data_IF_164276921489
#
_entry.id   IF_164276921489
#
_cell.length_a   1.000
_cell.length_b   1.000
_cell.length_c   1.000
_cell.angle_alpha   90.00
_cell.angle_beta   90.00
_cell.angle_gamma   90.00
#
_symmetry.space_group_name_H-M   'P 1'
#
loop_
_entity.id
_entity.type
_entity.pdbx_description
1 polymer ?
#
# COMPACT_ATOMS: atom_id res chain seq x y z
N UNK A 1 28.35 70.20 7.87
CA UNK A 1 26.97 70.25 6.64
C UNK A 1 27.00 68.47 6.09
N UNK A 2 25.82 68.78 6.64
CA UNK A 2 25.20 67.20 6.10
C UNK A 2 25.32 65.99 6.00
N UNK A 3 24.39 65.42 7.42
CA UNK A 3 24.39 63.84 6.97
C UNK A 3 23.32 63.48 5.92
N UNK A 4 23.80 62.15 5.62
CA UNK A 4 22.62 61.78 4.99
C UNK A 4 22.63 60.18 5.18
N UNK A 5 21.84 59.47 6.13
CA UNK A 5 21.33 58.38 6.02
C UNK A 5 21.36 57.97 4.77
N UNK A 6 21.62 56.57 4.72
CA UNK A 6 20.84 55.32 4.06
C UNK A 6 21.77 54.07 3.83
N UNK A 7 21.30 52.95 5.37
CA UNK A 7 20.90 51.52 4.96
C UNK A 7 22.16 50.56 4.89
N UNK A 8 21.80 49.73 5.57
CA UNK A 8 22.88 48.30 5.81
C UNK A 8 21.59 46.90 4.53
N UNK A 9 21.86 47.69 3.15
CA UNK A 9 21.10 46.63 2.08
C UNK A 9 21.50 46.79 0.46
N UNK A 10 22.28 47.35 0.11
CA UNK A 10 23.12 47.61 -0.91
C UNK A 10 24.22 46.35 -1.19
N UNK A 11 23.70 45.64 -2.20
CA UNK A 11 24.55 44.57 -2.65
C UNK A 11 25.25 43.09 -1.82
N UNK A 12 24.48 42.92 -0.82
CA UNK A 12 24.34 41.90 -0.35
C UNK A 12 23.37 40.95 -1.18
N UNK A 13 23.97 39.61 -1.76
CA UNK A 13 23.41 38.67 -2.55
C UNK A 13 21.91 38.53 -2.00
N UNK A 14 20.55 38.38 -2.48
CA UNK A 14 19.54 37.91 -1.73
C UNK A 14 19.78 36.75 -0.68
N UNK A 15 19.27 36.16 0.57
CA UNK A 15 19.51 35.45 1.56
C UNK A 15 19.06 34.12 0.59
N UNK A 16 19.80 33.61 0.36
CA UNK A 16 19.67 32.17 -0.89
C UNK A 16 18.79 31.09 0.08
N UNK A 17 18.11 31.08 0.62
CA UNK A 17 17.07 30.48 1.45
C UNK A 17 15.61 31.00 1.87
N UNK A 18 15.04 32.02 1.05
CA UNK A 18 13.49 31.95 1.10
C UNK A 18 12.73 31.39 -0.31
N UNK A 19 13.56 31.16 -1.36
CA UNK A 19 12.85 30.44 -2.04
C UNK A 19 13.60 29.14 -2.67
N UNK A 20 12.86 27.87 -2.57
CA UNK A 20 14.04 26.65 -3.19
C UNK A 20 13.80 26.53 -4.64
N UNK A 21 14.09 27.26 -5.12
CA UNK A 21 14.16 27.48 -6.88
C UNK A 21 15.59 27.51 -7.36
N UNK A 22 16.57 26.88 -6.52
CA UNK A 22 17.75 26.66 -6.96
C UNK A 22 18.90 25.94 -6.04
N UNK A 23 18.52 24.69 -6.13
CA UNK A 23 19.95 24.20 -5.86
C UNK A 23 20.29 22.72 -7.13
N UNK A 24 20.78 23.47 -7.78
CA UNK A 24 22.34 23.02 -8.63
C UNK A 24 23.18 22.11 -7.68
N UNK A 25 22.43 20.99 -6.80
CA UNK A 25 22.87 19.76 -6.80
C UNK A 25 22.81 19.31 -8.38
N UNK A 26 24.39 18.57 -8.96
CA UNK A 26 24.50 17.83 -9.89
C UNK A 26 23.62 16.75 -9.78
N UNK A 27 22.41 16.08 -8.55
CA UNK A 27 22.39 15.15 -8.69
C UNK A 27 20.80 15.00 -8.08
N UNK A 28 20.31 16.27 -7.96
CA UNK A 28 19.03 16.47 -8.10
C UNK A 28 17.93 15.95 -9.18
N UNK A 29 17.23 14.89 -9.26
CA UNK A 29 16.25 14.26 -9.59
C UNK A 29 14.92 15.24 -10.25
N UNK A 30 15.02 16.18 -9.97
CA UNK A 30 13.61 17.00 -10.23
C UNK A 30 14.12 18.26 -10.79
N UNK A 31 14.91 17.99 -12.04
CA UNK A 31 15.42 19.05 -13.19
C UNK A 31 15.14 18.57 -14.58
N UNK A 32 13.75 18.16 -14.61
CA UNK A 32 12.92 18.58 -15.84
C UNK A 32 12.33 19.99 -15.94
N UNK A 33 12.44 20.41 -16.99
CA UNK A 33 11.58 21.78 -17.25
C UNK A 33 10.32 21.63 -17.36
N UNK A 34 9.80 20.79 -16.68
CA UNK A 34 8.26 20.58 -15.94
C UNK A 34 8.18 20.27 -14.49
N UNK A 35 7.38 20.21 -13.55
CA UNK A 35 6.94 19.74 -12.59
C UNK A 35 6.36 18.06 -13.03
N UNK A 36 6.37 17.70 -14.04
CA UNK A 36 5.79 16.39 -14.33
C UNK A 36 7.00 15.18 -14.37
N UNK A 37 6.68 14.15 -13.42
CA UNK A 37 7.77 12.95 -13.23
C UNK A 37 7.09 11.68 -14.29
N UNK A 38 7.64 10.76 -15.06
CA UNK A 38 7.47 10.12 -15.46
C UNK A 38 8.07 8.53 -15.09
N UNK A 39 7.19 8.13 -13.94
CA UNK A 39 7.04 6.51 -13.65
C UNK A 39 7.18 5.89 -14.78
N UNK A 40 7.83 4.64 -14.70
CA UNK A 40 7.68 3.03 -15.05
C UNK A 40 7.53 2.41 -14.18
N UNK A 41 6.79 1.39 -14.16
CA UNK A 41 6.42 0.18 -13.33
C UNK A 41 7.45 0.00 -12.49
N UNK A 42 7.74 -0.26 -11.33
CA UNK A 42 8.28 -0.42 -10.49
C UNK A 42 9.73 0.51 -10.02
N UNK A 43 9.06 2.09 -10.70
CA UNK A 43 9.65 3.11 -11.09
C UNK A 43 9.82 3.70 -9.44
N UNK A 44 11.05 4.46 -8.67
CA UNK A 44 10.10 4.92 -7.41
C UNK A 44 11.29 5.82 -7.48
N UNK A 45 11.20 7.28 -6.95
CA UNK A 45 12.03 8.44 -6.64
C UNK A 45 11.89 9.25 -5.07
N UNK A 46 12.80 8.97 -4.68
CA UNK A 46 12.81 9.97 -3.26
C UNK A 46 12.45 11.04 -3.29
N UNK A 47 11.52 12.13 -2.67
CA UNK A 47 11.04 13.46 -2.48
C UNK A 47 12.70 14.05 -1.92
N UNK A 48 12.57 15.32 -2.46
CA UNK A 48 13.73 15.98 -2.03
C UNK A 48 13.38 16.99 -0.88
N UNK A 49 14.22 17.49 0.13
CA UNK A 49 13.82 18.13 1.06
C UNK A 49 12.85 19.11 0.77
N UNK A 50 12.27 19.35 1.52
CA UNK A 50 10.95 20.52 1.77
C UNK A 50 9.79 20.21 1.75
N UNK A 51 8.84 21.53 1.23
CA UNK A 51 7.48 21.33 1.25
C UNK A 51 6.99 20.79 -0.11
N UNK A 52 5.52 20.19 -0.57
CA UNK A 52 5.23 20.30 -1.62
C UNK A 52 3.90 19.54 -1.65
N UNK A 53 3.25 19.71 -2.85
CA UNK A 53 1.67 19.13 -3.09
C UNK A 53 2.39 18.36 -4.41
N UNK A 54 1.89 17.25 -3.97
CA UNK A 54 1.74 16.14 -5.20
C UNK A 54 0.88 15.81 -5.60
N UNK A 55 0.83 15.75 -6.65
CA UNK A 55 -0.67 15.07 -7.51
C UNK A 55 -0.06 13.60 -7.48
N UNK A 56 -0.75 12.68 -6.91
CA UNK A 56 -0.18 11.48 -7.33
C UNK A 56 -1.38 10.97 -8.98
N UNK A 57 -0.80 10.60 -9.78
CA UNK A 57 -1.38 9.59 -10.92
C UNK A 57 -2.24 8.27 -10.61
N UNK A 58 -2.91 8.15 -11.19
CA UNK A 58 -3.89 6.84 -11.18
C UNK A 58 -3.02 5.24 -10.56
N UNK A 59 -2.06 5.08 -10.97
CA UNK A 59 -0.96 4.00 -10.78
C UNK A 59 0.68 4.30 -9.70
N UNK A 60 0.40 5.75 -9.08
CA UNK A 60 1.36 6.08 -8.35
C UNK A 60 1.10 6.15 -6.70
N UNK A 61 1.68 5.82 -5.67
CA UNK A 61 1.38 5.91 -4.26
C UNK A 61 2.96 7.14 -3.97
N UNK A 62 2.74 7.64 -2.81
CA UNK A 62 3.46 8.45 -1.73
C UNK A 62 3.33 7.57 -0.85
N UNK A 63 5.02 7.05 -0.42
CA UNK A 63 5.27 5.79 0.41
C UNK A 63 6.38 6.41 1.47
N UNK A 64 6.13 6.45 2.63
CA UNK A 64 7.15 6.62 3.96
C UNK A 64 7.85 5.71 4.61
N UNK A 65 9.07 6.03 4.48
CA UNK A 65 9.86 4.47 5.20
C UNK A 65 9.68 4.53 6.89
N UNK A 66 9.13 2.99 7.21
CA UNK A 66 8.76 3.26 8.70
C UNK A 66 10.16 2.19 9.37
N UNK A 67 10.86 3.46 10.30
CA UNK A 67 12.19 2.96 10.68
C UNK A 67 12.01 2.20 11.96
N UNK A 68 10.78 1.73 12.09
CA UNK A 68 10.60 0.02 13.10
C UNK A 68 10.52 -0.62 12.37
N UNK A 69 10.20 -0.64 11.29
CA UNK A 69 10.07 -2.30 10.21
C UNK A 69 10.73 -2.32 9.62
N UNK A 70 11.33 -1.17 8.37
CA UNK A 70 12.26 -1.06 7.84
C UNK A 70 11.48 -0.94 6.67
N UNK A 71 10.04 -0.88 6.49
CA UNK A 71 9.27 -0.84 4.85
C UNK A 71 9.11 0.08 4.59
N UNK A 72 8.96 0.21 3.23
CA UNK A 72 7.81 1.44 2.69
C UNK A 72 6.28 0.91 2.51
N UNK A 73 6.21 1.93 3.37
CA UNK A 73 3.77 2.07 3.46
C UNK A 73 3.67 2.85 3.10
N UNK A 74 2.83 2.61 2.21
CA UNK A 74 1.85 3.85 1.48
C UNK A 74 1.16 4.61 2.55
N UNK A 75 1.17 5.65 2.47
CA UNK A 75 0.41 6.96 3.01
C UNK A 75 -1.03 6.87 2.75
N UNK A 76 -2.13 6.57 3.73
CA UNK A 76 -3.60 6.68 3.42
C UNK A 76 -3.80 8.14 2.56
N UNK A 77 -4.18 8.29 1.46
CA UNK A 77 -4.73 8.96 0.70
C UNK A 77 -6.39 9.65 0.66
N UNK A 78 -6.46 10.75 1.24
CA UNK A 78 -8.39 10.95 0.81
C UNK A 78 -7.28 12.15 -0.39
N UNK A 79 -7.77 11.74 -1.50
CA UNK A 79 -8.05 12.22 -3.03
C UNK A 79 -6.23 12.38 -3.64
N UNK A 80 -6.09 13.00 -4.65
CA UNK A 80 -4.71 12.43 -5.87
C UNK A 80 -4.00 13.88 -5.29
N UNK A 81 -4.07 15.10 -4.73
CA UNK A 81 -3.24 15.68 -4.16
C UNK A 81 -2.80 15.58 -2.73
N UNK A 82 -1.44 15.68 -2.46
CA UNK A 82 -0.71 15.52 -1.22
C UNK A 82 -0.01 16.78 -0.85
N UNK A 83 -0.03 17.11 0.40
CA UNK A 83 0.90 17.75 1.11
C UNK A 83 1.75 16.59 1.65
N UNK A 84 3.62 16.81 1.52
CA UNK A 84 4.40 16.21 1.92
C UNK A 84 5.02 16.96 2.18
N UNK A 85 5.72 17.11 3.62
CA UNK A 85 7.19 17.84 4.48
C UNK A 85 8.01 16.43 4.35
N UNK A 86 8.89 16.43 3.03
CA UNK A 86 9.89 15.74 2.95
C UNK A 86 11.78 16.44 4.01
N UNK A 87 11.97 15.17 4.24
CA UNK A 87 13.28 15.17 4.80
C UNK A 87 14.07 14.85 3.95
N UNK A 88 13.87 14.32 2.41
CA UNK A 88 14.79 14.11 1.78
C UNK A 88 15.10 12.73 1.58
N UNK A 89 14.92 11.85 2.58
CA UNK A 89 15.43 10.14 2.36
C UNK A 89 14.15 9.53 2.70
N UNK A 90 12.91 9.79 3.93
CA UNK A 90 11.86 9.01 4.03
C UNK A 90 10.96 8.96 3.55
N UNK A 91 10.79 9.91 2.44
CA UNK A 91 9.64 9.81 1.69
C UNK A 91 9.97 10.01 0.57
N UNK A 92 9.05 8.86 -0.67
CA UNK A 92 9.18 8.51 -2.16
C UNK A 92 8.20 8.70 -2.82
N UNK A 93 7.68 8.83 -3.89
CA UNK A 93 7.24 8.31 -4.89
C UNK A 93 7.29 7.35 -5.64
N UNK A 94 6.42 6.16 -5.92
CA UNK A 94 6.52 5.25 -6.46
C UNK A 94 5.54 4.58 -7.27
N UNK A 95 5.66 4.18 -8.31
CA UNK A 95 4.79 3.35 -9.48
C UNK A 95 4.99 2.14 -9.28
N UNK A 96 4.30 0.97 -8.47
CA UNK A 96 5.03 0.14 -8.25
C UNK A 96 4.07 -1.07 -9.31
N UNK A 97 3.40 -0.81 -10.61
CA UNK A 97 2.98 -1.60 -11.17
C UNK A 97 3.72 -2.80 -11.52
N UNK A 98 3.31 -4.19 -12.10
CA UNK A 98 3.85 -5.16 -11.97
C UNK A 98 4.24 -5.78 -10.92
N UNK A 99 4.92 -5.06 -9.89
CA UNK A 99 5.85 -5.37 -8.82
C UNK A 99 5.06 -6.26 -8.06
N UNK A 100 5.33 -6.96 -7.04
CA UNK A 100 4.83 -7.55 -5.89
C UNK A 100 5.61 -6.53 -4.63
N UNK A 101 3.73 -6.51 -3.78
CA UNK A 101 4.02 -5.17 -2.85
C UNK A 101 3.85 -5.80 -1.65
N UNK A 102 3.59 -6.94 -1.16
CA UNK A 102 3.44 -7.38 0.40
C UNK A 102 3.41 -8.96 0.24
N UNK A 103 2.47 -9.58 1.06
CA UNK A 103 2.60 -11.04 1.07
C UNK A 103 1.28 -11.37 2.15
N UNK A 104 0.55 -12.35 1.97
CA UNK A 104 -0.19 -12.95 2.58
C UNK A 104 0.31 -14.13 3.19
N UNK A 105 0.36 -14.21 4.62
CA UNK A 105 0.83 -15.84 5.28
C UNK A 105 -0.30 -16.51 5.00
N UNK A 106 -0.72 -17.77 4.08
CA UNK A 106 -2.04 -18.50 3.62
C UNK A 106 -1.72 -19.34 4.90
N UNK A 107 -0.64 -19.82 5.54
CA UNK A 107 -0.20 -20.96 6.44
C UNK A 107 0.67 -20.79 7.33
N UNK A 108 0.93 -20.54 8.93
CA UNK A 108 1.59 -19.77 9.77
C UNK A 108 3.04 -20.57 9.93
N UNK A 109 2.83 -22.13 9.63
CA UNK A 109 3.69 -23.32 10.00
C UNK A 109 4.39 -23.02 11.11
N UNK A 110 4.91 -23.92 11.56
CA UNK A 110 5.10 -24.50 13.13
C UNK A 110 6.54 -24.89 13.26
N UNK A 111 7.37 -24.69 14.12
CA UNK A 111 8.74 -25.25 15.03
C UNK A 111 9.52 -24.22 14.12
N UNK A 112 9.62 -22.93 13.67
CA UNK A 112 10.94 -22.10 13.50
C UNK A 112 11.36 -21.50 14.93
N UNK A 113 12.37 -22.46 14.92
CA UNK A 113 13.18 -21.93 16.67
C UNK A 113 14.80 -21.48 16.10
N UNK A 114 15.09 -21.86 14.85
CA UNK A 114 16.90 -21.62 14.24
C UNK A 114 16.94 -20.56 14.07
N UNK A 115 16.05 -19.03 14.05
CA UNK A 115 16.17 -17.96 13.35
C UNK A 115 14.87 -17.87 12.73
N UNK A 116 15.21 -16.19 12.05
CA UNK A 116 14.22 -15.85 10.93
C UNK A 116 14.33 -17.01 9.72
N UNK A 117 13.25 -17.63 9.27
CA UNK A 117 13.59 -18.40 7.97
C UNK A 117 13.71 -17.22 6.53
N UNK A 118 14.62 -17.47 5.78
CA UNK A 118 14.77 -16.85 4.12
C UNK A 118 13.99 -17.28 3.41
N UNK A 119 13.14 -15.82 2.58
CA UNK A 119 12.10 -15.96 2.09
C UNK A 119 12.98 -16.32 0.14
N UNK A 120 12.73 -16.92 -0.33
CA UNK A 120 13.57 -16.76 -1.66
C UNK A 120 11.99 -16.27 -2.64
N UNK A 121 12.43 -16.20 -3.93
CA UNK A 121 11.81 -15.32 -5.16
C UNK A 121 11.95 -15.95 -6.13
N UNK A 122 10.43 -16.72 -7.29
CA UNK A 122 10.42 -17.44 -8.28
C UNK A 122 11.22 -16.17 -9.68
N UNK A 123 11.02 -14.67 -9.52
CA UNK A 123 11.21 -13.54 -10.21
C UNK A 123 11.30 -12.45 -9.79
N UNK A 124 11.92 -11.64 -10.62
CA UNK A 124 11.86 -10.35 -10.76
C UNK A 124 12.74 -9.82 -9.88
N UNK A 125 13.46 -10.67 -8.53
CA UNK A 125 14.04 -9.77 -7.74
C UNK A 125 14.06 -9.33 -6.72
N UNK A 126 12.14 -9.48 -6.10
CA UNK A 126 11.89 -8.89 -5.23
C UNK A 126 12.72 -9.54 -3.53
N UNK A 127 13.10 -9.07 -2.61
CA UNK A 127 13.73 -9.25 -1.64
C UNK A 127 12.49 -9.07 -0.15
N UNK A 128 12.51 -9.90 0.07
CA UNK A 128 11.72 -10.21 1.60
C UNK A 128 12.04 -10.35 2.72
N UNK A 129 11.46 -10.00 3.73
CA UNK A 129 11.32 -11.04 5.42
C UNK A 129 10.32 -11.12 6.11
N UNK A 130 10.68 -12.43 6.34
CA UNK A 130 9.69 -12.98 7.49
C UNK A 130 10.17 -12.57 8.52
N UNK A 131 8.44 -12.43 9.10
CA UNK A 131 8.56 -12.12 10.73
C UNK A 131 7.87 -13.21 11.67
N UNK A 132 8.75 -13.50 12.54
CA UNK A 132 9.00 -14.81 13.42
C UNK A 132 8.03 -14.27 14.90
N UNK A 133 7.48 -14.54 15.38
CA UNK A 133 7.36 -14.34 16.67
C UNK A 133 5.47 -14.25 16.84
N UNK A 134 4.90 -13.68 18.18
CA UNK A 134 3.54 -13.78 17.84
C UNK A 134 3.11 -12.90 17.16
N UNK A 135 2.02 -12.41 16.87
CA UNK A 135 0.74 -11.75 16.71
C UNK A 135 -0.40 -11.27 17.66
N UNK A 136 -0.64 -10.08 17.68
CA UNK A 136 -1.85 -9.60 18.59
C UNK A 136 -2.87 -10.25 18.72
N UNK A 137 -3.85 -11.11 19.70
CA UNK A 137 -4.88 -11.50 19.35
C UNK A 137 -5.88 -10.55 18.79
N UNK A 138 -7.13 -10.71 17.90
CA UNK A 138 -8.01 -10.09 17.61
C UNK A 138 -9.12 -9.25 18.56
N UNK A 139 -9.12 -10.29 19.87
CA UNK A 139 -9.51 -9.78 21.28
C UNK A 139 -8.37 -9.63 22.11
N UNK A 140 -8.72 -8.27 22.75
CA UNK A 140 -8.16 -7.55 23.74
C UNK A 140 -8.92 -7.95 25.41
N UNK A 141 -8.55 -7.72 26.27
CA UNK A 141 -8.87 -7.56 27.35
C UNK A 141 -9.08 -6.10 28.25
N UNK A 142 -10.31 -5.76 28.18
CA UNK A 142 -10.13 -4.05 29.19
C UNK A 142 -9.77 -4.49 30.46
N UNK A 143 -8.64 -4.07 31.63
CA UNK A 143 -8.58 -4.44 32.99
C UNK A 143 -9.87 -3.45 33.82
N UNK A 144 -9.37 -2.37 32.98
CA UNK A 144 -10.18 -1.08 33.56
C UNK A 144 -10.83 -0.23 32.72
N UNK A 145 -12.29 -0.40 32.76
CA UNK A 145 -13.08 0.53 31.59
C UNK A 145 -12.56 2.28 31.44
N UNK A 146 -12.28 2.38 32.91
CA UNK A 146 -12.06 3.99 32.73
C UNK A 146 -13.87 4.71 33.04
N UNK A 147 -13.59 5.98 32.57
CA UNK A 147 -15.28 6.63 32.82
C UNK A 147 -14.24 7.98 32.23
N UNK A 148 -15.77 8.69 32.14
CA UNK A 148 -15.78 10.43 31.66
C UNK A 148 -15.63 11.00 30.37
N UNK A 149 -15.36 9.65 29.41
CA UNK A 149 -15.11 9.92 28.04
C UNK A 149 -16.80 10.41 27.17
N UNK A 150 -16.31 11.38 26.48
CA UNK A 150 -17.19 11.60 25.14
C UNK A 150 -16.73 11.22 24.22
N UNK A 151 -15.47 10.93 23.96
CA UNK A 151 -14.71 10.71 22.66
C UNK A 151 -14.03 9.50 22.69
N UNK A 152 -13.70 9.14 21.65
CA UNK A 152 -12.83 7.32 21.87
C UNK A 152 -11.80 7.73 22.48
N UNK A 153 -10.73 7.40 22.81
CA UNK A 153 -9.34 7.69 23.33
C UNK A 153 -8.51 6.96 22.16
N UNK A 154 -7.26 7.19 22.54
CA UNK A 154 -6.04 6.77 21.44
C UNK A 154 -6.22 5.70 22.12
N UNK A 155 -5.41 4.35 21.01
CA UNK A 155 -4.69 3.79 21.63
C UNK A 155 -3.31 3.59 21.13
N UNK A 156 -2.52 3.10 21.73
CA UNK A 156 -1.29 3.03 21.59
C UNK A 156 -0.81 1.59 22.13
N UNK A 157 -0.07 0.95 20.78
CA UNK A 157 0.21 -0.77 20.92
C UNK A 157 1.43 0.06 21.29
N UNK A 158 2.78 -0.74 21.79
CA UNK A 158 3.99 -0.35 21.60
C UNK A 158 4.48 -1.39 20.56
N UNK A 159 5.73 -1.36 19.89
CA UNK A 159 6.36 -2.05 18.73
C UNK A 159 6.99 -3.11 18.92
N UNK A 160 6.98 -4.42 18.29
CA UNK A 160 8.05 -5.16 19.30
C UNK A 160 9.36 -4.62 18.59
N UNK A 161 10.15 -5.86 18.95
CA UNK A 161 11.86 -5.85 18.75
C UNK A 161 11.56 -5.08 17.08
N UNK A 162 12.75 -4.68 16.67
CA UNK A 162 13.59 -3.99 15.65
C UNK A 162 12.98 -5.42 14.78
N UNK A 163 12.53 -5.11 13.17
CA UNK A 163 11.95 -5.79 12.59
C UNK A 163 11.08 -6.85 12.16
N UNK A 164 10.44 -6.62 13.67
CA UNK A 164 8.91 -6.86 13.60
C UNK A 164 7.71 -6.04 13.01
N UNK A 165 6.66 -6.02 13.14
CA UNK A 165 5.11 -5.38 12.58
C UNK A 165 4.27 -4.94 13.65
N UNK A 166 4.48 -3.33 13.83
CA UNK A 166 3.58 -3.05 15.60
C UNK A 166 2.13 -3.17 15.11
N UNK A 167 1.44 -3.51 15.67
CA UNK A 167 -0.23 -3.63 16.32
C UNK A 167 -0.95 -2.90 16.25
N UNK A 168 -1.80 -2.30 15.62
CA UNK A 168 -2.91 -1.35 15.65
C UNK A 168 -4.16 -1.29 16.45
N UNK A 169 -4.74 -0.87 17.38
CA UNK A 169 -6.36 -1.36 17.77
C UNK A 169 -6.88 0.12 17.95
N UNK A 170 -8.36 0.36 17.64
CA UNK A 170 -9.44 1.32 18.10
C UNK A 170 -10.06 0.98 19.55
N UNK A 171 -10.47 2.28 20.29
CA UNK A 171 -11.20 2.13 21.40
C UNK A 171 -12.72 2.39 21.08
N UNK A 172 -13.64 1.36 21.14
CA UNK A 172 -15.12 1.47 21.46
C UNK A 172 -15.41 1.66 22.36
N UNK A 173 -16.05 3.08 22.84
CA UNK A 173 -17.18 3.09 24.15
C UNK A 173 -18.39 2.41 24.09
N UNK A 174 -18.86 2.38 25.54
CA UNK A 174 -19.58 2.36 25.84
C UNK A 174 -20.36 2.64 26.82
N UNK A 175 -21.45 3.63 26.83
CA UNK A 175 -21.81 3.98 28.40
C UNK A 175 -20.52 5.17 28.57
N UNK A 176 -19.74 6.27 28.03
CA UNK A 176 -18.92 6.85 28.85
C UNK A 176 -17.86 6.58 29.52
N UNK A 177 -17.45 5.34 28.99
CA UNK A 177 -16.17 3.90 29.33
C UNK A 177 -15.61 3.77 28.40
N UNK A 178 -14.66 2.81 28.36
CA UNK A 178 -14.30 2.17 27.01
C UNK A 178 -14.83 0.50 27.55
N UNK A 179 -15.84 0.65 26.22
CA UNK A 179 -16.38 -1.31 26.18
C UNK A 179 -15.47 -2.42 25.50
N UNK A 180 -14.39 -2.12 24.64
CA UNK A 180 -13.80 -2.94 24.14
C UNK A 180 -12.47 -2.04 23.59
N UNK A 181 -11.90 -2.67 23.01
CA UNK A 181 -10.48 -2.36 22.05
C UNK A 181 -10.84 -3.46 20.67
N UNK A 182 -11.06 -3.26 19.00
CA UNK A 182 -11.09 -3.83 18.35
C UNK A 182 -9.75 -3.66 17.73
N UNK A 183 -9.17 -4.45 17.44
CA UNK A 183 -7.22 -4.81 16.63
C UNK A 183 -7.63 -4.88 15.36
N UNK A 184 -7.25 -4.10 14.92
CA UNK A 184 -7.18 -3.03 13.33
C UNK A 184 -5.70 -3.75 12.47
N UNK A 185 -4.69 -4.27 13.86
CA UNK A 185 -3.41 -4.60 12.85
C UNK A 185 -3.07 -5.45 14.06
N UNK A 186 -3.07 -7.18 14.00
CA UNK A 186 -2.30 -7.98 15.18
C UNK A 186 -0.71 -7.68 15.02
N UNK A 187 -0.26 -7.08 14.37
CA UNK A 187 1.18 -6.88 13.81
C UNK A 187 1.87 -8.01 14.00
N UNK A 188 3.19 -8.32 14.16
CA UNK A 188 3.75 -9.92 13.81
C UNK A 188 5.16 -9.39 14.51
N UNK A 189 5.65 -10.49 15.51
CA UNK A 189 7.06 -10.72 16.22
C UNK A 189 7.06 -10.28 17.36
N UNK A 190 5.85 -10.16 17.93
CA UNK A 190 6.11 -9.68 19.59
C UNK A 190 6.84 -11.00 20.27
N UNK A 191 7.69 -10.66 21.17
CA UNK A 191 8.23 -12.03 21.81
C UNK A 191 7.78 -12.07 23.28
N UNK A 192 6.66 -11.28 23.53
CA UNK A 192 5.85 -10.74 24.36
C UNK A 192 4.57 -10.56 24.22
N UNK A 193 3.45 -10.25 25.08
CA UNK A 193 2.13 -9.58 24.89
C UNK A 193 2.78 -8.06 25.12
N UNK A 194 2.32 -6.96 24.45
CA UNK A 194 2.33 -5.84 24.68
C UNK A 194 1.61 -5.18 25.29
N UNK A 195 1.57 -4.20 26.35
CA UNK A 195 0.58 -3.69 27.16
C UNK A 195 0.05 -2.67 26.27
N UNK A 196 -1.43 -2.47 25.81
CA UNK A 196 -1.76 -1.18 25.14
C UNK A 196 -1.64 0.57 25.79
N UNK A 197 -1.59 1.12 26.04
CA UNK A 197 -1.40 2.70 26.39
C UNK A 197 -2.57 3.07 25.87
N UNK A 198 -3.42 3.26 26.84
CA UNK A 198 -4.75 4.49 26.54
C UNK A 198 -4.82 5.71 26.78
N UNK A 199 -4.75 6.78 25.81
CA UNK A 199 -4.58 7.97 26.38
C UNK A 199 -5.85 8.44 25.81
N UNK A 200 -6.47 9.71 26.52
CA UNK A 200 -7.71 10.48 26.28
C UNK A 200 -7.37 11.27 25.14
N UNK A 201 -8.50 11.16 23.92
CA UNK A 201 -8.28 11.60 22.95
C UNK A 201 -8.17 13.62 23.45
N UNK A 202 -6.90 13.77 22.89
CA UNK A 202 -6.96 15.11 22.93
C UNK A 202 -8.13 16.77 22.66
N UNK A 203 -8.86 16.18 21.28
CA UNK A 203 -10.06 16.57 22.05
C UNK A 203 -11.78 16.41 22.62
N UNK A 204 -11.06 15.25 23.06
CA UNK A 204 -12.02 15.65 24.51
C UNK A 204 -12.79 16.97 25.46
N UNK A 205 -13.82 16.92 25.28
CA UNK A 205 -14.16 18.26 26.61
C UNK A 205 -13.86 17.87 27.97
N UNK A 206 -13.71 16.53 28.70
CA UNK A 206 -14.13 15.82 29.55
C UNK A 206 -12.28 16.11 30.46
N UNK A 207 -10.94 16.61 29.64
CA UNK A 207 -10.19 15.73 29.74
C UNK A 207 -9.54 15.37 31.42
N UNK A 208 -10.10 16.99 31.93
CA UNK A 208 -9.27 17.23 33.79
C UNK A 208 -10.34 16.20 34.05
N UNK A 209 -11.72 15.58 34.08
CA UNK A 209 -12.19 14.90 35.10
C UNK A 209 -12.18 12.68 34.62
N UNK A 210 -11.45 12.83 33.16
CA UNK A 210 -11.28 11.32 32.85
C UNK A 210 -10.13 10.80 33.90
N UNK A 211 -11.17 9.09 33.74
CA UNK A 211 -10.06 8.03 34.95
C UNK A 211 -9.97 7.43 33.61
N UNK A 212 -8.31 7.40 33.47
CA UNK A 212 -7.90 6.44 32.12
C UNK A 212 -8.44 4.92 32.54
N UNK A 213 -9.05 4.58 30.94
CA UNK A 213 -8.98 2.83 30.88
C UNK A 213 -7.66 2.29 31.05
N UNK A 214 -7.29 0.94 31.11
CA UNK A 214 -6.39 0.20 30.79
C UNK A 214 -6.77 -0.96 30.04
N UNK A 215 -5.97 -2.11 29.64
CA UNK A 215 -6.35 -3.19 28.89
C UNK A 215 -5.16 -4.14 28.91
N UNK A 216 -5.26 -5.52 28.85
CA UNK A 216 -4.06 -6.01 28.34
C UNK A 216 -4.28 -7.17 26.97
N UNK A 217 -3.16 -7.20 26.52
CA UNK A 217 -3.20 -8.28 25.35
C UNK A 217 -3.06 -9.56 25.28
N UNK A 218 -3.24 -10.29 24.45
CA UNK A 218 -2.60 -12.13 24.40
C UNK A 218 -2.15 -12.02 22.87
N UNK A 219 -1.14 -12.89 22.93
CA UNK A 219 -0.20 -12.97 21.91
C UNK A 219 -0.94 -14.37 21.29
N UNK A 220 -0.72 -14.51 20.13
CA UNK A 220 -0.98 -16.01 18.94
C UNK A 220 0.17 -15.80 18.02
N UNK A 221 0.56 -17.21 17.78
CA UNK A 221 1.25 -17.73 16.35
C UNK A 221 3.13 -17.59 17.15
N UNK A 222 2.79 -17.93 18.14
CA UNK A 222 4.58 -17.84 19.05
C UNK A 222 5.01 -19.26 18.39
N UNK A 223 6.52 -18.92 17.85
CA UNK A 223 6.82 -19.76 16.80
C UNK A 223 6.45 -20.14 15.45
N UNK A 224 5.51 -19.47 15.24
CA UNK A 224 5.28 -19.12 13.63
C UNK A 224 5.83 -17.85 12.63
N UNK A 225 5.58 -17.82 11.51
CA UNK A 225 5.62 -16.58 10.90
C UNK A 225 4.60 -15.96 10.69
N UNK A 226 4.18 -14.90 11.48
CA UNK A 226 2.90 -14.02 11.83
C UNK A 226 3.15 -12.46 10.43
N UNK A 227 4.30 -13.21 9.86
CA UNK A 227 4.28 -11.96 8.85
C UNK A 227 5.09 -11.90 7.61
N UNK A 228 5.13 -11.60 6.82
CA UNK A 228 6.24 -11.05 5.59
C UNK A 228 6.05 -10.34 5.13
N UNK A 229 6.93 -9.57 4.66
CA UNK A 229 7.13 -8.13 4.14
C UNK A 229 8.27 -7.92 3.03
N UNK A 230 7.51 -6.80 1.89
CA UNK A 230 8.56 -6.86 0.67
C UNK A 230 9.27 -6.04 1.44
N UNK A 231 10.98 -6.03 0.98
CA UNK A 231 11.34 -5.03 1.35
C UNK A 231 11.62 -4.31 0.29
N UNK A 232 12.28 -4.81 -1.11
CA UNK A 232 12.08 -4.51 -2.22
C UNK A 232 11.32 -5.05 -2.98
N UNK A 233 10.63 -3.91 -4.48
CA UNK A 233 9.47 -4.77 -5.12
C UNK A 233 10.55 -5.72 -6.73
N UNK A 234 11.86 -5.12 -6.60
CA UNK A 234 12.14 -5.96 -7.74
C UNK A 234 11.60 -5.17 -9.04
N UNK A 235 12.00 -6.17 -9.89
CA UNK A 235 11.37 -5.19 -11.67
C UNK A 235 9.93 -5.70 -11.70
N UNK A 236 9.37 -5.03 -12.33
CA UNK A 236 7.77 -5.80 -12.76
C UNK A 236 7.83 -6.81 -13.58
N UNK A 237 6.46 -7.61 -13.26
CA UNK A 237 6.47 -9.06 -13.84
C UNK A 237 4.56 -8.77 -14.35
N UNK A 238 5.07 -9.85 -15.30
CA UNK A 238 3.55 -9.93 -16.26
C UNK A 238 2.62 -10.98 -15.25
N UNK A 239 2.74 -11.45 -14.21
CA UNK A 239 2.29 -12.74 -13.77
C UNK A 239 2.57 -12.54 -11.99
N UNK A 240 2.18 -13.59 -11.44
CA UNK A 240 2.17 -13.64 -9.95
C UNK A 240 3.60 -14.08 -9.97
N UNK A 241 4.20 -13.81 -8.50
CA UNK A 241 5.44 -14.12 -8.13
C UNK A 241 4.90 -15.14 -6.79
N UNK A 242 6.08 -16.29 -6.98
CA UNK A 242 5.84 -17.11 -6.09
C UNK A 242 6.64 -16.85 -5.09
N UNK A 243 6.63 -17.17 -3.58
CA UNK A 243 7.51 -17.28 -2.66
C UNK A 243 7.75 -18.31 -2.16
N UNK A 244 8.64 -18.73 -1.73
CA UNK A 244 9.09 -20.09 -0.66
C UNK A 244 9.55 -19.59 0.57
N UNK A 245 9.31 -19.76 1.68
CA UNK A 245 9.75 -19.54 2.51
C UNK A 245 10.80 -20.47 3.15
N UNK A 246 11.65 -20.76 3.71
CA UNK A 246 12.40 -22.12 4.11
C UNK A 246 11.49 -22.99 5.31
N UNK A 247 12.18 -24.11 5.16
CA UNK A 247 11.53 -24.87 6.34
C UNK A 247 12.06 -25.04 7.69
N UNK A 248 11.28 -25.36 8.20
CA UNK A 248 11.89 -24.98 10.10
C UNK A 248 12.57 -26.52 10.37
N UNK A 249 13.38 -26.45 11.22
CA UNK A 249 14.17 -27.89 11.66
C UNK A 249 13.12 -28.77 11.74
N UNK A 250 12.12 -28.71 12.37
CA UNK A 250 11.24 -29.38 12.52
C UNK A 250 9.60 -28.43 12.82
N UNK A 251 8.67 -29.47 12.28
CA UNK A 251 7.46 -29.00 11.94
C UNK A 251 7.11 -28.33 11.04
N UNK A 252 5.69 -27.82 10.61
CA UNK A 252 5.41 -27.61 9.30
C UNK A 252 5.92 -26.22 8.60
N UNK A 253 6.11 -26.34 7.50
CA UNK A 253 6.76 -25.09 6.49
C UNK A 253 5.16 -24.07 6.31
N UNK A 254 5.63 -22.61 6.84
CA UNK A 254 4.93 -21.84 6.47
C UNK A 254 4.72 -21.92 4.84
N UNK A 255 3.69 -20.96 4.45
CA UNK A 255 2.98 -20.51 3.34
C UNK A 255 2.45 -19.50 3.21
N UNK A 256 3.00 -18.53 1.78
CA UNK A 256 2.25 -17.15 1.87
C UNK A 256 2.11 -17.55 0.16
N UNK A 257 1.36 -16.02 -0.05
CA UNK A 257 1.22 -15.90 -1.18
C UNK A 257 1.31 -14.53 -1.20
N UNK A 258 2.36 -13.95 -2.35
CA UNK A 258 2.86 -12.31 -2.58
C UNK A 258 1.63 -11.90 -3.26
N UNK A 259 1.61 -10.62 -2.67
CA UNK A 259 0.59 -9.61 -3.30
C UNK A 259 1.34 -8.70 -4.28
N UNK A 260 0.90 -8.93 -5.24
CA UNK A 260 0.96 -8.29 -6.66
C UNK A 260 0.42 -6.84 -7.14
N UNK A 261 1.04 -5.48 -7.60
CA UNK A 261 0.16 -4.59 -8.12
C UNK A 261 0.26 -4.48 -9.54
N UNK A 262 -0.62 -5.89 -10.61
CA UNK A 262 -0.67 -6.28 -11.56
C UNK A 262 -1.98 -5.52 -12.13
N UNK A 263 -1.68 -4.99 -13.24
CA UNK A 263 -2.49 -3.75 -13.90
C UNK A 263 -2.42 -5.02 -15.63
N UNK A 264 -3.76 -4.32 -16.17
CA UNK A 264 -3.83 -4.69 -17.65
C UNK A 264 -3.39 -3.62 -18.42
N UNK A 265 -2.35 -4.45 -19.40
CA UNK A 265 -2.20 -3.68 -20.61
C UNK A 265 -2.56 -3.64 -21.98
N UNK A 266 -3.42 -4.55 -22.51
CA UNK A 266 -4.14 -5.18 -23.26
C UNK A 266 -4.86 -6.42 -22.74
N UNK A 267 -5.35 -7.16 -24.24
CA UNK A 267 -6.32 -8.42 -23.79
C UNK A 267 -5.68 -9.21 -25.54
N UNK A 268 -5.99 -10.52 -25.51
CA UNK A 268 -6.01 -11.22 -26.96
C UNK A 268 -7.63 -11.78 -26.64
N UNK A 269 -8.06 -12.11 -27.61
CA UNK A 269 -9.15 -12.44 -28.34
C UNK A 269 -9.07 -14.15 -28.54
N UNK A 270 -9.60 -15.08 -27.61
CA UNK A 270 -9.47 -16.77 -27.36
C UNK A 270 -10.55 -17.22 -28.55
N UNK A 271 -11.99 -16.90 -28.30
CA UNK A 271 -12.94 -16.91 -28.85
C UNK A 271 -13.86 -15.64 -29.25
N UNK A 272 -13.64 -14.69 -30.34
CA UNK A 272 -14.64 -13.61 -31.19
C UNK A 272 -15.98 -13.88 -30.45
N UNK A 273 -16.66 -14.51 -30.45
CA UNK A 273 -18.55 -14.72 -30.28
C UNK A 273 -18.78 -14.06 -31.42
N UNK A 274 -20.14 -13.44 -31.41
CA UNK A 274 -21.26 -13.06 -32.52
C UNK A 274 -22.18 -12.34 -31.88
N UNK A 275 -23.05 -11.93 -32.76
CA UNK A 275 -24.04 -11.11 -32.48
C UNK A 275 -24.25 -9.45 -31.69
N UNK A 276 -22.38 -9.07 -31.39
CA UNK A 276 -22.68 -7.99 -30.93
C UNK A 276 -22.96 -6.73 -31.64
N UNK A 277 -24.02 -5.74 -31.49
CA UNK A 277 -24.16 -4.42 -31.89
C UNK A 277 -23.26 -3.50 -31.88
N UNK A 278 -22.40 -3.15 -30.78
CA UNK A 278 -21.34 -2.42 -30.65
C UNK A 278 -20.33 -2.40 -30.20
N UNK A 279 -19.57 -1.68 -29.77
CA UNK A 279 -18.25 -1.73 -28.83
C UNK A 279 -18.74 -2.50 -27.73
N UNK A 280 -17.47 -3.63 -27.06
CA UNK A 280 -17.74 -3.74 -25.72
C UNK A 280 -17.01 -3.36 -24.56
N UNK A 281 -17.33 -3.49 -23.32
CA UNK A 281 -16.28 -3.38 -22.38
C UNK A 281 -15.88 -4.59 -22.03
N UNK A 282 -14.48 -4.63 -21.67
CA UNK A 282 -13.26 -5.63 -21.66
C UNK A 282 -12.82 -4.89 -20.47
N UNK A 283 -13.13 -6.18 -19.50
CA UNK A 283 -13.05 -5.50 -17.86
C UNK A 283 -12.21 -7.33 -17.36
N UNK A 284 -11.73 -6.63 -15.82
CA UNK A 284 -11.07 -7.78 -15.65
C UNK A 284 -12.03 -8.32 -13.71
N UNK A 285 -12.87 -9.40 -13.72
CA UNK A 285 -13.27 -9.68 -12.21
C UNK A 285 -12.28 -10.21 -10.87
N UNK A 286 -12.54 -10.09 -9.63
CA UNK A 286 -11.80 -10.72 -8.91
C UNK A 286 -10.81 -10.03 -8.69
N UNK A 287 -9.39 -10.70 -8.65
CA UNK A 287 -8.20 -10.44 -8.55
C UNK A 287 -7.42 -9.99 -7.42
N UNK A 288 -8.06 -10.86 -6.43
CA UNK A 288 -8.24 -9.92 -5.01
C UNK A 288 -7.26 -11.51 -4.49
N UNK A 289 -5.95 -11.12 -3.40
CA UNK A 289 -5.29 -12.13 -2.64
C UNK A 289 -6.36 -12.70 -2.00
N UNK A 290 -6.54 -13.83 -1.36
CA UNK A 290 -7.28 -14.39 0.02
C UNK A 290 -6.94 -13.76 1.21
N UNK A 291 -7.19 -13.68 1.95
CA UNK A 291 -7.28 -12.83 3.70
C UNK A 291 -6.44 -14.00 4.30
N UNK A 292 -4.76 -13.29 4.73
CA UNK A 292 -4.10 -14.44 5.38
C UNK A 292 -4.62 -14.74 7.02
N UNK A 293 -3.87 -15.25 7.32
CA UNK A 293 -3.92 -16.18 8.73
C UNK A 293 -3.92 -15.13 9.86
N UNK A 294 -3.71 -13.68 9.56
CA UNK A 294 -3.38 -12.77 10.43
C UNK A 294 -3.92 -11.49 9.65
N UNK A 295 -4.43 -10.53 10.42
CA UNK A 295 -4.84 -9.34 9.66
C UNK A 295 -3.91 -8.16 9.86
N UNK A 296 -3.06 -8.18 9.36
CA UNK A 296 -2.11 -7.00 8.81
C UNK A 296 -2.13 -6.51 7.99
N UNK A 297 -3.17 -5.61 8.03
CA UNK A 297 -3.46 -4.61 6.65
C UNK A 297 -2.62 -3.88 6.14
N UNK A 298 -1.91 -2.74 7.02
CA UNK A 298 -0.72 -2.32 7.06
C UNK A 298 0.38 -2.74 6.41
N UNK A 299 0.79 -3.99 6.33
CA UNK A 299 1.82 -4.56 5.29
C UNK A 299 1.89 -5.28 4.65
N UNK A 300 0.21 -6.14 4.45
CA UNK A 300 -0.40 -7.25 3.30
C UNK A 300 -1.05 -6.67 1.86
N UNK A 301 -1.49 -5.20 2.23
CA UNK A 301 -2.70 -5.00 1.42
C UNK A 301 -2.35 -3.13 0.97
N UNK A 302 -1.65 -2.87 1.61
CA UNK A 302 -1.70 -0.96 1.81
C UNK A 302 -1.03 -0.67 0.37
N UNK A 303 -0.36 -1.32 -0.61
CA UNK A 303 -0.16 -0.93 -1.91
C UNK A 303 -1.35 -0.20 -2.86
N UNK A 304 -2.29 -0.70 -2.76
CA UNK A 304 -3.63 -0.41 -3.64
C UNK A 304 -4.93 -0.88 -3.22
N UNK A 305 -5.62 -0.02 -3.20
CA UNK A 305 -6.68 -0.76 -3.50
C UNK A 305 -7.41 -1.32 -4.79
N UNK A 306 -7.75 -2.61 -4.73
CA UNK A 306 -8.14 -3.28 -6.20
C UNK A 306 -9.35 -2.45 -6.64
N UNK A 307 -9.05 -2.36 -8.02
CA UNK A 307 -10.11 -1.64 -8.75
C UNK A 307 -10.26 -2.37 -10.30
N UNK A 308 -11.29 -2.54 -10.81
CA UNK A 308 -11.14 -2.77 -12.19
C UNK A 308 -10.59 -2.24 -13.57
N UNK A 309 -9.99 -2.70 -14.65
CA UNK A 309 -9.52 -2.13 -15.36
C UNK A 309 -11.06 -1.94 -16.55
N UNK A 310 -10.86 -0.65 -17.15
CA UNK A 310 -11.67 -0.01 -18.41
C UNK A 310 -11.16 -0.27 -19.59
N UNK A 311 -11.71 -0.88 -20.26
CA UNK A 311 -11.01 -1.16 -21.61
C UNK A 311 -12.42 -1.34 -22.76
N UNK A 312 -12.39 -0.58 -23.34
CA UNK A 312 -12.92 -0.23 -24.53
C UNK A 312 -12.66 -1.55 -25.92
N UNK A 313 -13.44 -2.35 -25.64
CA UNK A 313 -12.89 -3.04 -26.71
C UNK A 313 -14.11 -3.26 -28.03
N UNK A 314 -13.35 -3.40 -29.52
CA UNK A 314 -13.81 -2.97 -30.76
C UNK A 314 -14.57 -4.31 -30.91
N UNK A 315 -15.21 -4.17 -31.68
CA UNK A 315 -16.49 -5.01 -32.89
C UNK A 315 -16.09 -4.89 -33.91
N UNK A 316 -16.26 -5.47 -35.03
CA UNK A 316 -15.88 -5.38 -36.62
C UNK A 316 -17.16 -7.06 -37.09
N UNK A 317 -17.88 -6.36 -37.34
CA UNK A 317 -19.30 -7.60 -38.02
C UNK A 317 -19.79 -8.69 -37.13
N UNK A 318 -20.21 -7.91 -35.90
CA UNK A 318 -20.87 -8.38 -34.60
C UNK A 318 -19.38 -9.37 -34.32
N UNK A 319 -18.55 -9.10 -33.92
CA UNK A 319 -17.55 -9.69 -33.35
C UNK A 319 -16.45 -9.44 -32.90
N UNK A 320 -15.66 -9.69 -31.74
CA UNK A 320 -14.93 -8.97 -30.85
C UNK A 320 -13.81 -9.00 -31.38
N UNK A 321 -12.47 -7.93 -32.01
CA UNK A 321 -11.38 -7.86 -31.86
C UNK A 321 -10.48 -7.06 -30.83
N UNK A 322 -8.96 -7.35 -31.29
CA UNK A 322 -8.55 -6.41 -30.32
C UNK A 322 -8.44 -5.15 -31.04
N UNK A 323 -8.36 -5.30 -32.62
CA UNK A 323 -8.02 -4.03 -33.35
C UNK A 323 -9.12 -2.95 -33.03
N UNK A 324 -8.33 -1.46 -32.95
CA UNK A 324 -9.40 -0.32 -32.54
C UNK A 324 -9.39 -0.28 -31.08
N UNK A 325 -9.41 -1.24 -30.14
CA UNK A 325 -9.52 -1.45 -28.76
C UNK A 325 -8.29 -0.26 -28.02
N UNK A 326 -9.06 -0.11 -26.87
CA UNK A 326 -8.52 0.79 -26.20
C UNK A 326 -8.25 0.67 -24.50
N UNK A 327 -7.12 0.59 -24.20
CA UNK A 327 -7.07 0.37 -22.88
C UNK A 327 -6.94 1.83 -22.05
N UNK A 328 -8.51 2.36 -21.41
CA UNK A 328 -8.95 3.99 -20.58
C UNK A 328 -8.01 3.76 -19.23
N UNK A 329 -8.29 2.52 -18.63
CA UNK A 329 -7.50 2.22 -17.55
C UNK A 329 -7.42 0.63 -17.10
N UNK A 330 -5.95 0.22 -16.97
CA UNK A 330 -5.73 -1.08 -16.34
C UNK A 330 -6.55 -1.36 -15.17
N UNK A 331 -6.94 -1.20 -14.30
CA UNK A 331 -7.21 -1.13 -13.03
C UNK A 331 -5.89 -1.52 -12.86
N UNK A 332 -6.04 -1.96 -11.02
CA UNK A 332 -5.02 -2.89 -10.50
C UNK A 332 -5.56 -3.96 -9.57
N UNK A 333 -4.99 -4.75 -9.80
CA UNK A 333 -5.00 -6.23 -9.14
C UNK A 333 -3.94 -6.97 -8.16
N UNK A 334 -3.97 -7.84 -7.15
CA UNK A 334 -3.10 -8.37 -6.52
C UNK A 334 -2.90 -9.61 -6.89
N UNK A 335 -3.63 -10.32 -7.76
CA UNK A 335 -3.86 -11.46 -8.48
C UNK A 335 -4.31 -11.70 -9.85
N UNK A 336 -3.15 -12.21 -11.01
CA UNK A 336 -4.45 -11.92 -11.82
C UNK A 336 -5.74 -12.40 -12.09
N UNK A 337 -6.89 -11.49 -12.40
CA UNK A 337 -7.72 -11.11 -12.53
C UNK A 337 -8.83 -12.42 -13.44
N UNK A 338 -9.94 -12.96 -13.28
CA UNK A 338 -10.61 -13.52 -14.15
C UNK A 338 -11.02 -12.56 -15.80
N UNK A 339 -11.04 -12.75 -17.13
CA UNK A 339 -11.55 -11.57 -17.70
C UNK A 339 -13.08 -11.82 -18.10
N UNK A 340 -14.07 -10.59 -18.40
CA UNK A 340 -14.90 -10.73 -18.32
C UNK A 340 -15.33 -9.68 -19.82
N UNK A 341 -16.31 -9.61 -20.56
CA UNK A 341 -16.92 -9.11 -21.71
C UNK A 341 -18.27 -8.67 -21.10
N UNK A 342 -18.25 -7.82 -21.83
CA UNK A 342 -19.71 -7.17 -21.57
C UNK A 342 -20.41 -6.02 -22.47
N UNK A 343 -21.55 -6.29 -23.41
CA UNK A 343 -21.35 -5.96 -24.24
C UNK A 343 -22.91 -5.99 -24.88
N UNK A 344 -23.82 -4.95 -25.32
CA UNK A 344 -25.30 -5.33 -26.22
C UNK A 344 -24.85 -5.91 -27.09
N UNK A 345 -25.99 -7.23 -27.02
CA UNK A 345 -25.97 -8.13 -28.21
C UNK A 345 -27.48 -8.19 -29.10
N UNK A 346 -27.31 -8.42 -30.11
CA UNK A 346 -28.43 -8.66 -31.22
C UNK A 346 -29.30 -9.44 -30.48
N UNK A 347 -30.44 -9.13 -30.58
CA UNK A 347 -32.10 -9.94 -29.87
C UNK A 347 -32.19 -11.27 -31.29
N UNK A 348 -32.16 -12.14 -30.71
CA UNK A 348 -32.46 -13.44 -31.96
C UNK A 348 -31.36 -13.95 -32.86
N UNK A 349 -30.26 -13.80 -32.68
CA UNK A 349 -29.28 -14.45 -33.59
C UNK A 349 -28.54 -15.74 -33.50
N UNK A 350 -28.88 -16.27 -32.06
CA UNK A 350 -28.21 -17.59 -31.57
C UNK A 350 -26.58 -16.66 -31.13
N UNK A 351 -26.83 -15.60 -30.67
CA UNK A 351 -25.18 -15.24 -30.20
C UNK A 351 -24.58 -16.01 -29.71
N UNK A 352 -23.34 -15.57 -29.86
CA UNK A 352 -21.94 -16.84 -28.82
C UNK A 352 -21.21 -16.07 -28.04
N UNK A 353 -21.07 -16.13 -26.60
CA UNK A 353 -20.31 -15.38 -25.95
C UNK A 353 -18.69 -15.17 -26.82
N UNK A 354 -18.09 -13.71 -26.50
CA UNK A 354 -16.46 -13.61 -26.77
C UNK A 354 -15.94 -14.38 -25.19
N UNK A 355 -14.61 -14.83 -25.59
CA UNK A 355 -13.50 -14.93 -24.51
C UNK A 355 -12.59 -14.48 -24.58
N UNK A 356 -11.96 -13.79 -23.78
CA UNK A 356 -10.33 -13.29 -23.83
C UNK A 356 -9.66 -13.65 -22.83
N UNK A 357 -7.98 -13.11 -23.45
CA UNK A 357 -7.36 -13.32 -21.97
C UNK A 357 -6.87 -12.10 -21.90
N UNK A 358 -6.71 -11.60 -20.60
CA UNK A 358 -6.29 -10.05 -20.03
C UNK A 358 -4.82 -10.35 -20.27
N UNK A 359 -3.96 -9.54 -20.76
CA UNK A 359 -2.64 -9.17 -20.74
C UNK A 359 -1.91 -8.14 -19.33
N UNK A 360 -1.01 -8.69 -18.44
CA UNK A 360 -0.70 -8.18 -17.61
C UNK A 360 0.30 -7.34 -17.75
N UNK A 361 0.85 -6.42 -16.70
CA UNK A 361 1.95 -5.95 -16.90
C UNK A 361 2.21 -4.29 -16.23
N UNK A 362 3.04 -3.83 -16.56
CA UNK A 362 3.03 -2.61 -15.80
C UNK A 362 2.63 -1.31 -16.70
N UNK A 363 2.36 -0.26 -15.88
CA UNK A 363 1.52 0.74 -16.94
C UNK A 363 2.30 2.01 -16.30
N UNK A 364 3.03 2.67 -17.04
CA UNK A 364 3.50 4.38 -16.50
C UNK A 364 2.85 4.92 -16.43
N UNK A 365 3.00 6.02 -15.01
CA UNK A 365 2.37 6.59 -14.29
C UNK A 365 3.27 8.09 -14.68
N UNK A 366 2.37 9.03 -14.33
CA UNK A 366 2.67 10.58 -14.41
C UNK A 366 2.00 11.21 -13.19
N UNK A 367 3.03 11.76 -12.37
CA UNK A 367 3.19 12.60 -11.03
C UNK A 367 3.68 14.01 -11.00
N UNK A 368 3.09 14.73 -10.32
CA UNK A 368 3.19 16.36 -10.26
C UNK A 368 3.95 16.92 -9.44
N UNK A 369 5.26 17.08 -8.89
CA UNK A 369 5.29 17.60 -8.00
C UNK A 369 5.46 19.13 -7.56
N UNK A 370 4.71 20.16 -6.69
CA UNK A 370 4.89 21.55 -7.13
C UNK A 370 5.56 21.62 -5.55
N UNK A 371 6.79 22.58 -6.06
CA UNK A 371 7.32 22.76 -4.37
C UNK A 371 6.17 24.10 -3.80
N UNK A 372 6.18 24.21 -2.27
CA UNK A 372 5.73 24.97 -1.55
C UNK A 372 6.31 26.46 -1.25
#
# INVERSE_FOLDING_TARGET
MAQIINGPGVNLPPPQALYPANLLSTTGVYQSATNAITLGGGGVQIIPPGKYFIDIGLYSAIQVNDPVSGVWRTLPTTGQTQFVDSDGVNYRVANLTGCPVGATVTTAGSGYTAGVPAVTVSAGGSTWRAVLGGAVSTTTTVTAAGSGYTLAPLVYIPPPPAGGLQATAVAVLSGGTVGSLTVTNQGAGYSTAPVPVILPNPLDTNLGVITNATATTALTGTGMVTGIVCLTPGTPQTGAVTLTVAAPPSGTQAVATAVMALSVTGYTVSTAGSGYSGAVEVTGIGGVVSAGAWTNPAYQNQFFTPRQAQILGAVVTGAVTTAGSLVIDGGIYQAAPSPMVVGAVITGTGALPATVVLTLGANNATVFVTPL
#
